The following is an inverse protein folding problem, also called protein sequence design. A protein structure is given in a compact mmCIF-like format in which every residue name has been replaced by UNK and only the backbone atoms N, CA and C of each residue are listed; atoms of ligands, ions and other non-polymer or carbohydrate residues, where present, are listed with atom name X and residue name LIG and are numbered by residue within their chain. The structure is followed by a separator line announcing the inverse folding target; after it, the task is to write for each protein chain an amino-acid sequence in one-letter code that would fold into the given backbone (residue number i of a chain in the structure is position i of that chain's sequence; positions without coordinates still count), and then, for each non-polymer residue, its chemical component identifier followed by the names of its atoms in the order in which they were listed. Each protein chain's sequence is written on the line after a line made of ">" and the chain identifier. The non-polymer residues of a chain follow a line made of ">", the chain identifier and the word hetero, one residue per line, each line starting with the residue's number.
data_IF_876520047904
#
_entry.id   IF_876520047904
#
_cell.length_a   1.000
_cell.length_b   1.000
_cell.length_c   1.000
_cell.angle_alpha   90.00
_cell.angle_beta   90.00
_cell.angle_gamma   90.00
#
_symmetry.space_group_name_H-M   'P 1'
#
loop_
_entity.id
_entity.type
_entity.pdbx_description
1 polymer ?
#
# COMPACT_ATOMS: atom_id res chain seq x y z
N UNK A 1 17.83 -44.29 -13.28
CA UNK A 1 17.15 -42.67 -12.50
C UNK A 1 15.86 -43.58 -12.33
N UNK A 2 15.18 -44.20 -10.80
CA UNK A 2 13.70 -44.04 -11.09
C UNK A 2 13.20 -42.81 -11.32
N UNK A 3 11.53 -43.78 -11.52
CA UNK A 3 10.58 -42.84 -12.18
C UNK A 3 10.36 -41.90 -10.30
N UNK A 4 10.09 -42.81 -9.62
CA UNK A 4 10.09 -41.82 -8.23
C UNK A 4 10.78 -40.88 -7.66
N UNK A 5 12.60 -41.10 -8.04
CA UNK A 5 13.37 -40.59 -7.74
C UNK A 5 13.02 -38.72 -8.39
N UNK A 6 12.61 -39.10 -9.76
CA UNK A 6 12.06 -37.70 -10.50
C UNK A 6 10.88 -37.15 -9.91
N UNK A 7 9.91 -37.86 -9.73
CA UNK A 7 9.00 -36.81 -8.55
C UNK A 7 8.73 -36.21 -7.24
N UNK A 8 9.87 -36.89 -6.99
CA UNK A 8 10.62 -36.59 -5.55
C UNK A 8 11.55 -34.91 -6.19
N UNK A 9 12.43 -35.19 -6.48
CA UNK A 9 12.94 -34.42 -6.92
C UNK A 9 12.27 -32.54 -8.03
N UNK A 10 11.54 -33.22 -8.75
CA UNK A 10 10.36 -32.37 -9.06
C UNK A 10 9.26 -31.75 -8.44
N UNK A 11 8.99 -32.09 -7.12
CA UNK A 11 8.15 -31.94 -5.36
C UNK A 11 9.39 -30.89 -4.99
N UNK A 12 10.39 -31.36 -4.45
CA UNK A 12 11.29 -30.73 -3.73
C UNK A 12 11.83 -29.28 -4.61
N UNK A 13 12.29 -29.17 -5.84
CA UNK A 13 12.27 -28.25 -6.76
C UNK A 13 10.96 -26.78 -6.73
N UNK A 14 9.74 -27.04 -6.83
CA UNK A 14 8.51 -26.26 -6.42
C UNK A 14 8.31 -25.78 -5.48
N UNK A 15 9.09 -26.71 -4.34
CA UNK A 15 9.10 -25.84 -2.65
C UNK A 15 10.06 -25.01 -2.26
N UNK A 16 11.38 -25.26 -2.90
CA UNK A 16 12.44 -24.43 -3.35
C UNK A 16 12.16 -22.97 -4.14
N UNK A 17 11.33 -23.03 -4.91
CA UNK A 17 11.16 -22.39 -5.71
C UNK A 17 9.60 -21.60 -5.41
N UNK A 18 9.23 -21.83 -4.30
CA UNK A 18 7.84 -21.34 -4.00
C UNK A 18 8.03 -20.46 -3.85
N UNK A 19 7.40 -19.15 -4.68
CA UNK A 19 7.41 -17.60 -4.56
C UNK A 19 6.70 -17.07 -3.39
N UNK A 20 8.20 -16.41 -2.50
CA UNK A 20 7.89 -16.28 -1.11
C UNK A 20 7.37 -14.76 -1.16
N UNK A 21 6.31 -14.95 -1.27
CA UNK A 21 5.20 -13.40 -1.74
C UNK A 21 5.77 -11.99 -2.60
N UNK A 22 4.68 -12.92 -3.96
CA UNK A 22 4.62 -11.64 -4.78
C UNK A 22 4.45 -10.17 -4.12
N UNK A 23 5.39 -9.38 -4.02
CA UNK A 23 5.46 -7.66 -3.89
C UNK A 23 3.88 -7.65 -3.84
N UNK A 24 3.24 -7.08 -3.35
CA UNK A 24 2.02 -6.53 -3.06
C UNK A 24 1.78 -5.41 -3.64
N UNK A 25 1.67 -5.28 -5.06
CA UNK A 25 1.49 -3.78 -5.33
C UNK A 25 0.41 -3.33 -4.16
N UNK A 26 1.30 -1.84 -3.69
CA UNK A 26 0.79 -1.09 -2.48
C UNK A 26 -0.59 -0.56 -3.08
N UNK A 27 -1.69 -0.26 -1.85
CA UNK A 27 -2.79 -0.08 -2.28
C UNK A 27 -2.73 1.43 -2.16
N UNK A 28 -2.89 2.51 -3.64
CA UNK A 28 -2.92 3.67 -3.75
C UNK A 28 -3.95 4.37 -2.66
N UNK A 29 -4.08 5.32 -1.45
CA UNK A 29 -4.38 5.65 -0.42
C UNK A 29 -5.74 6.56 -1.27
N UNK A 30 -7.12 6.40 -0.62
CA UNK A 30 -7.98 7.83 -1.00
C UNK A 30 -7.99 8.50 -0.32
N UNK A 31 -8.17 10.07 -1.36
CA UNK A 31 -8.20 11.35 -1.08
C UNK A 31 -9.61 11.22 0.08
N UNK A 32 -8.50 11.91 1.13
CA UNK A 32 -10.05 12.57 2.35
C UNK A 32 -10.84 13.24 1.89
N UNK A 33 -11.85 12.71 2.59
CA UNK A 33 -12.84 14.46 2.07
C UNK A 33 -12.46 15.16 3.09
N UNK A 34 -12.23 16.75 2.73
CA UNK A 34 -12.39 17.85 3.77
C UNK A 34 -13.73 18.68 3.81
N UNK A 35 -13.94 18.15 5.23
CA UNK A 35 -15.20 18.52 4.77
C UNK A 35 -16.14 20.33 5.53
N UNK A 36 -14.37 20.53 6.63
CA UNK A 36 -14.36 21.53 7.19
C UNK A 36 -13.27 22.68 6.49
N UNK A 37 -13.36 22.30 5.27
CA UNK A 37 -11.87 23.31 4.27
C UNK A 37 -13.01 24.78 3.83
N UNK A 38 -12.41 25.65 4.82
CA UNK A 38 -13.13 26.66 4.55
C UNK A 38 -12.10 27.67 3.73
N UNK A 39 -12.11 28.34 2.78
CA UNK A 39 -10.90 29.56 2.02
C UNK A 39 -11.65 30.46 2.63
N UNK A 40 -10.19 31.24 2.93
CA UNK A 40 -10.58 32.63 3.59
C UNK A 40 -10.35 33.73 3.00
N UNK A 41 -10.99 34.91 2.88
CA UNK A 41 -10.81 36.11 2.01
C UNK A 41 -9.83 36.64 1.23
N UNK A 42 -8.44 36.29 2.27
CA UNK A 42 -7.20 36.65 2.46
C UNK A 42 -6.39 35.68 0.86
N UNK A 43 -7.34 34.46 1.08
CA UNK A 43 -6.61 33.53 -0.29
C UNK A 43 -5.83 32.19 0.71
N UNK A 44 -5.99 32.33 2.35
CA UNK A 44 -5.90 31.10 3.23
C UNK A 44 -7.21 30.18 3.22
N UNK A 45 -6.57 28.75 3.81
CA UNK A 45 -7.57 27.90 3.95
C UNK A 45 -7.23 27.02 5.62
N UNK A 46 -8.68 27.40 6.04
CA UNK A 46 -9.15 27.02 7.10
C UNK A 46 -9.62 25.82 7.31
N UNK A 47 -8.79 24.38 8.12
CA UNK A 47 -9.11 23.24 8.38
C UNK A 47 -9.54 23.42 9.51
N UNK A 48 -10.63 21.98 10.37
CA UNK A 48 -10.37 21.81 11.87
C UNK A 48 -9.38 20.77 11.87
N UNK A 49 -9.47 20.04 12.99
CA UNK A 49 -7.97 19.83 13.69
C UNK A 49 -7.82 17.97 12.84
N UNK A 50 -9.05 17.86 12.78
CA UNK A 50 -9.22 16.25 11.87
C UNK A 50 -8.71 16.14 10.88
N UNK A 51 -9.59 17.05 9.69
CA UNK A 51 -9.24 16.91 8.35
C UNK A 51 -7.95 17.48 8.43
N UNK A 52 -8.02 18.03 8.86
CA UNK A 52 -5.42 18.47 8.76
C UNK A 52 -4.80 17.32 9.18
N UNK A 53 -5.03 15.86 10.06
CA UNK A 53 -4.76 14.88 10.46
C UNK A 53 -4.99 13.73 9.52
N UNK A 54 -6.20 14.02 8.44
CA UNK A 54 -6.23 13.06 7.56
C UNK A 54 -5.70 13.53 6.56
N UNK A 55 -5.07 14.89 6.09
CA UNK A 55 -4.67 15.04 4.62
C UNK A 55 -3.11 14.97 5.36
N UNK A 56 -2.99 15.03 6.46
CA UNK A 56 -1.60 14.61 6.78
C UNK A 56 -1.06 13.08 6.47
N UNK A 57 -1.54 12.35 7.37
CA UNK A 57 -1.86 11.00 7.14
C UNK A 57 -2.00 10.74 5.49
N UNK A 58 -2.66 11.15 4.96
CA UNK A 58 -3.23 10.73 3.17
C UNK A 58 -1.06 10.75 2.36
N UNK A 59 -1.18 12.06 2.78
CA UNK A 59 0.36 12.57 2.34
C UNK A 59 1.41 11.81 2.66
N UNK A 60 1.68 11.39 4.55
CA UNK A 60 2.81 10.14 4.19
C UNK A 60 2.37 9.21 3.69
N UNK A 61 0.85 8.44 3.59
CA UNK A 61 0.92 7.23 2.47
C UNK A 61 1.13 7.41 1.16
N UNK A 62 1.15 8.44 0.27
CA UNK A 62 1.81 8.95 -0.66
C UNK A 62 3.35 9.21 -0.69
N UNK A 63 3.93 10.00 0.31
CA UNK A 63 5.20 9.94 0.10
C UNK A 63 6.00 8.83 0.29
N UNK A 64 5.94 7.68 1.14
CA UNK A 64 6.09 6.52 1.35
C UNK A 64 5.98 5.63 -0.09
N UNK A 65 4.62 5.85 -0.71
CA UNK A 65 4.21 5.37 -2.12
C UNK A 65 3.02 4.13 -2.09
N UNK A 66 2.16 4.70 -1.21
CA UNK A 66 1.89 3.15 -0.90
C UNK A 66 0.27 3.43 0.02
N UNK A 67 0.43 2.02 0.76
CA UNK A 67 0.17 1.72 2.28
C UNK A 67 0.96 1.71 3.20
#
# INVERSE_FOLDING_TARGET
>A
MTTQLKILLMLSAITLTGCQACPTIPIKPERPRLESLVKTPEGGITLNRQDALDLILYVYDLEDGYE
#
